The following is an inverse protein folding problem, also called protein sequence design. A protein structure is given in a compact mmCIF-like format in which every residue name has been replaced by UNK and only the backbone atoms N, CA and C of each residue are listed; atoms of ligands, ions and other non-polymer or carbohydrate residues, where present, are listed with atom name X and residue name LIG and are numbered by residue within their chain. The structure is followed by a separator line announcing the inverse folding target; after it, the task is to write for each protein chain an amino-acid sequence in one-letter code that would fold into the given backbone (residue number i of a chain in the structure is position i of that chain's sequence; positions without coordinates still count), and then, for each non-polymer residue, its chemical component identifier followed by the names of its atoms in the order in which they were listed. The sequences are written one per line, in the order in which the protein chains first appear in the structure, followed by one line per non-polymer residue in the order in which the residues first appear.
data_IF_405321099360
#
_entry.id   IF_405321099360
#
_cell.length_a   1.000
_cell.length_b   1.000
_cell.length_c   1.000
_cell.angle_alpha   90.00
_cell.angle_beta   90.00
_cell.angle_gamma   90.00
#
_symmetry.space_group_name_H-M   'P 1'
#
loop_
_entity.id
_entity.type
_entity.pdbx_description
1 polymer ?
#
# COMPACT_ATOMS: atom_id res chain seq x y z
N UNK A 1 -4.21 15.03 12.54
CA UNK A 1 -4.93 14.47 14.08
C UNK A 1 -5.07 13.01 13.42
N UNK A 2 -5.06 12.01 13.87
CA UNK A 2 -4.76 10.29 13.61
C UNK A 2 -6.17 10.35 13.64
N UNK A 3 -6.48 9.70 12.31
CA UNK A 3 -7.33 8.79 12.13
C UNK A 3 -7.53 7.33 12.04
N UNK A 4 -6.96 6.98 12.26
CA UNK A 4 -6.65 5.31 12.50
C UNK A 4 -5.40 5.20 12.87
N UNK A 5 -5.51 3.87 13.73
CA UNK A 5 -4.68 2.43 14.12
C UNK A 5 -4.69 1.52 13.76
N UNK A 6 -3.02 1.15 12.88
CA UNK A 6 -2.83 -0.42 12.99
C UNK A 6 -2.55 -1.38 14.17
N UNK A 7 -3.14 -2.39 14.36
CA UNK A 7 -2.62 -2.95 15.86
C UNK A 7 -2.30 -3.96 14.96
N UNK A 8 -0.84 -4.77 15.80
CA UNK A 8 -0.18 -5.78 15.10
C UNK A 8 -0.67 -7.04 16.05
N UNK A 9 -0.83 -7.89 15.57
CA UNK A 9 -1.69 -8.87 16.82
C UNK A 9 -0.67 -9.97 17.43
N UNK A 10 0.45 -10.03 16.59
CA UNK A 10 1.89 -10.92 16.55
C UNK A 10 3.14 -10.25 15.50
N UNK A 11 4.07 -10.50 16.27
CA UNK A 11 5.43 -10.50 15.71
C UNK A 11 5.50 -10.67 14.71
N UNK A 12 4.82 -12.57 14.40
CA UNK A 12 4.58 -12.79 13.21
C UNK A 12 3.70 -11.92 12.17
N UNK A 13 2.91 -10.88 12.66
CA UNK A 13 2.05 -10.37 11.79
C UNK A 13 2.08 -9.98 10.31
N UNK A 14 1.57 -10.76 8.91
CA UNK A 14 1.70 -10.48 7.95
C UNK A 14 2.00 -8.87 7.18
N UNK A 15 3.17 -8.81 6.11
CA UNK A 15 3.44 -7.51 5.76
C UNK A 15 2.78 -7.42 5.00
N UNK A 16 1.73 -6.30 5.15
CA UNK A 16 1.56 -5.67 3.64
C UNK A 16 2.08 -4.51 2.93
N UNK A 17 2.60 -3.72 2.72
CA UNK A 17 3.46 -3.30 2.14
C UNK A 17 5.11 -3.03 1.50
N UNK A 18 6.27 -2.95 1.50
CA UNK A 18 7.08 -2.35 1.11
C UNK A 18 7.96 -3.49 1.72
N UNK A 19 7.59 -3.23 3.59
CA UNK A 19 8.85 -4.09 4.00
C UNK A 19 8.56 -5.28 4.46
N UNK A 20 9.87 -6.10 4.53
CA UNK A 20 9.88 -6.84 5.08
C UNK A 20 9.52 -7.16 6.72
N UNK A 21 9.48 -8.52 7.10
CA UNK A 21 8.86 -8.89 8.84
C UNK A 21 9.87 -9.63 8.90
N UNK A 22 11.14 -9.08 9.83
CA UNK A 22 12.25 -9.66 10.11
C UNK A 22 11.88 -10.35 11.43
N UNK A 23 10.96 -10.75 11.97
CA UNK A 23 10.34 -10.95 13.13
C UNK A 23 10.39 -12.68 12.64
N UNK A 24 10.91 -13.49 13.62
CA UNK A 24 10.71 -15.01 13.20
C UNK A 24 10.03 -15.75 13.93
N UNK A 25 10.13 -14.76 15.58
CA UNK A 25 9.35 -15.61 16.88
C UNK A 25 8.05 -15.09 16.77
N UNK A 26 7.28 -16.34 17.05
CA UNK A 26 6.21 -15.95 17.44
C UNK A 26 5.58 -15.07 18.94
N UNK A 27 5.19 -14.22 18.93
CA UNK A 27 5.11 -13.30 20.27
C UNK A 27 3.68 -12.33 19.67
N UNK A 28 2.58 -13.28 20.59
CA UNK A 28 1.15 -12.74 20.17
C UNK A 28 1.57 -11.41 21.71
N UNK A 29 0.55 -10.49 20.87
CA UNK A 29 0.24 -9.41 21.97
C UNK A 29 -0.53 -9.93 23.43
N UNK A 30 0.16 -9.22 24.54
CA UNK A 30 -0.80 -9.23 25.38
C UNK A 30 -2.32 -9.42 25.61
N UNK A 31 -3.24 -9.96 25.77
CA UNK A 31 -4.58 -9.68 25.59
C UNK A 31 -4.83 -8.33 26.42
N UNK A 32 -4.18 -8.07 27.69
CA UNK A 32 -4.13 -6.44 28.04
C UNK A 32 -4.00 -5.30 27.59
N UNK A 33 -2.95 -5.54 26.79
CA UNK A 33 -2.33 -4.55 25.70
C UNK A 33 -3.35 -4.31 24.85
N UNK A 34 -3.79 -5.38 23.88
CA UNK A 34 -4.93 -5.72 23.32
C UNK A 34 -6.22 -4.87 23.47
N UNK A 35 -6.55 -4.82 24.79
CA UNK A 35 -7.70 -4.11 25.52
C UNK A 35 -7.57 -2.48 25.57
N UNK A 36 -6.39 -2.48 26.23
CA UNK A 36 -6.31 -1.50 26.26
C UNK A 36 -5.52 -0.54 24.67
N UNK A 37 -5.20 -1.00 23.91
CA UNK A 37 -4.99 -0.38 22.38
C UNK A 37 -6.74 -0.22 21.93
N UNK A 38 -7.45 -0.68 22.07
CA UNK A 38 -8.74 -0.48 21.83
C UNK A 38 -9.54 0.78 22.02
N UNK A 39 -9.49 0.28 23.22
CA UNK A 39 -10.14 1.57 24.59
C UNK A 39 -9.00 2.48 23.83
N UNK A 40 -8.04 2.82 23.59
CA UNK A 40 -7.34 4.29 23.28
C UNK A 40 -8.32 4.53 22.47
N UNK A 41 -8.21 3.63 21.15
CA UNK A 41 -8.86 3.74 19.42
C UNK A 41 -10.09 4.44 19.53
N UNK A 42 -10.95 3.95 20.76
CA UNK A 42 -12.03 4.26 21.03
C UNK A 42 -12.14 5.97 21.73
N UNK A 43 -11.32 6.12 22.73
CA UNK A 43 -11.28 7.33 23.29
C UNK A 43 -10.81 8.48 22.54
N UNK A 44 -10.14 8.05 21.40
CA UNK A 44 -9.80 9.23 20.63
C UNK A 44 -10.54 9.41 19.34
N UNK A 45 -11.58 8.29 19.17
CA UNK A 45 -12.46 8.25 17.90
C UNK A 45 -11.62 7.48 16.92
N UNK A 46 -10.64 6.97 16.64
CA UNK A 46 -9.72 6.70 15.71
C UNK A 46 -10.08 5.13 14.92
N UNK A 47 -10.73 4.93 13.72
CA UNK A 47 -11.00 3.82 12.81
C UNK A 47 -9.37 2.87 13.58
N UNK A 48 -9.55 1.36 13.73
CA UNK A 48 -8.92 0.31 13.80
C UNK A 48 -8.99 -0.66 12.93
N UNK A 49 -7.42 -1.32 12.39
CA UNK A 49 -7.08 -2.30 11.81
C UNK A 49 -6.13 -3.05 12.35
N UNK A 50 -6.81 -4.39 12.44
CA UNK A 50 -5.79 -5.65 13.16
C UNK A 50 -5.00 -6.16 11.80
N UNK A 51 -4.08 -6.38 12.06
CA UNK A 51 -2.87 -7.37 11.06
C UNK A 51 -2.94 -8.23 11.88
N UNK A 52 -3.24 -9.91 10.89
CA UNK A 52 -3.08 -10.88 11.40
C UNK A 52 -1.64 -12.14 11.40
N UNK A 53 -1.32 -12.77 12.36
CA UNK A 53 -0.14 -13.66 11.88
C UNK A 53 -0.57 -14.83 11.10
N UNK A 54 -0.09 -15.90 10.73
CA UNK A 54 -0.44 -16.97 9.56
C UNK A 54 -0.97 -17.90 10.64
N UNK A 55 -1.42 -18.27 11.44
CA UNK A 55 -2.24 -18.99 12.50
C UNK A 55 -3.63 -18.32 12.98
N UNK A 56 -4.75 -19.12 13.66
CA UNK A 56 -5.85 -18.46 13.81
C UNK A 56 -5.39 -18.21 15.84
N UNK A 57 -6.38 -16.80 16.04
CA UNK A 57 -6.07 -16.52 17.11
C UNK A 57 -6.89 -16.85 18.21
N UNK A 58 -6.27 -17.13 19.74
CA UNK A 58 -7.36 -17.53 20.66
C UNK A 58 -8.47 -16.96 20.58
N UNK A 59 -9.76 -17.79 21.18
CA UNK A 59 -11.09 -17.18 21.08
C UNK A 59 -11.41 -15.92 21.93
N UNK A 60 -10.59 -15.72 22.90
CA UNK A 60 -10.98 -14.68 23.87
C UNK A 60 -10.29 -13.08 22.89
N UNK A 61 -9.00 -13.50 22.29
CA UNK A 61 -8.66 -12.35 20.98
C UNK A 61 -9.85 -11.90 20.50
N UNK A 62 -10.46 -13.12 19.66
CA UNK A 62 -11.50 -13.15 18.91
C UNK A 62 -12.73 -12.16 19.67
N UNK A 63 -13.13 -12.57 20.16
CA UNK A 63 -13.99 -11.77 21.07
C UNK A 63 -14.19 -10.12 21.31
N UNK A 64 -12.81 -10.38 21.79
CA UNK A 64 -12.26 -8.90 22.09
C UNK A 64 -12.30 -8.06 20.47
N UNK A 65 -11.13 -8.56 19.96
CA UNK A 65 -11.96 -7.77 18.56
C UNK A 65 -12.93 -7.85 17.84
N UNK A 66 -14.01 -8.75 17.87
CA UNK A 66 -15.37 -8.30 17.53
C UNK A 66 -16.06 -7.42 18.04
N UNK A 67 -15.73 -7.08 19.25
CA UNK A 67 -16.32 -5.99 19.89
C UNK A 67 -16.52 -4.51 19.65
N UNK A 68 -15.56 -4.02 18.36
CA UNK A 68 -15.76 -2.68 17.64
C UNK A 68 -15.94 -2.98 16.08
N UNK A 69 -16.02 -1.68 15.40
CA UNK A 69 -15.83 -2.15 14.36
C UNK A 69 -14.24 -1.78 13.70
N UNK A 70 -13.92 -2.51 12.61
CA UNK A 70 -12.70 -2.97 12.77
C UNK A 70 -12.98 -3.29 10.81
N UNK A 71 -11.28 -3.41 10.61
CA UNK A 71 -10.61 -3.82 9.50
C UNK A 71 -9.69 -5.11 9.91
N UNK A 72 -9.77 -6.32 8.95
CA UNK A 72 -9.56 -7.17 9.24
C UNK A 72 -8.30 -7.75 8.28
N UNK A 73 -6.82 -7.35 8.42
CA UNK A 73 -6.03 -7.92 7.06
C UNK A 73 -5.53 -8.91 7.33
N UNK A 74 -5.41 -10.16 6.95
CA UNK A 74 -5.21 -11.09 7.26
C UNK A 74 -4.30 -12.21 5.97
N UNK A 75 -3.27 -13.23 6.30
CA UNK A 75 -2.88 -13.77 5.47
C UNK A 75 -3.90 -14.58 4.58
N UNK A 76 -3.55 -15.20 3.45
CA UNK A 76 -4.23 -15.92 2.82
C UNK A 76 -4.89 -17.30 3.43
N UNK A 77 -3.97 -17.77 4.30
CA UNK A 77 -3.89 -19.32 5.04
C UNK A 77 -5.18 -19.07 5.95
N UNK A 78 -5.71 -18.19 6.65
CA UNK A 78 -6.67 -17.62 7.57
C UNK A 78 -7.47 -16.83 6.95
N UNK A 79 -8.48 -16.73 5.68
CA UNK A 79 -8.49 -15.21 5.24
C UNK A 79 -10.46 -15.40 5.08
N UNK A 80 -10.74 -16.85 5.57
CA UNK A 80 -12.12 -16.51 5.15
C UNK A 80 -13.29 -15.67 5.51
N UNK A 81 -12.56 -14.91 6.66
CA UNK A 81 -13.52 -13.48 6.90
C UNK A 81 -12.63 -12.35 7.09
N UNK A 82 -11.87 -12.17 6.14
CA UNK A 82 -11.05 -10.89 5.59
C UNK A 82 -11.36 -10.09 5.11
N UNK A 83 -11.07 -8.83 5.32
CA UNK A 83 -11.20 -7.71 4.11
C UNK A 83 -10.73 -7.31 3.72
N UNK A 84 -8.90 -7.64 3.81
CA UNK A 84 -7.82 -7.74 2.86
C UNK A 84 -7.35 -8.84 3.47
N UNK A 85 -6.96 -9.48 2.03
CA UNK A 85 -6.23 -10.58 2.17
C UNK A 85 -4.60 -10.36 1.47
N UNK A 86 -3.86 -10.59 2.30
CA UNK A 86 -2.17 -10.21 1.44
C UNK A 86 -1.83 -11.74 0.63
N UNK A 87 -1.32 -11.29 0.08
CA UNK A 87 -0.25 -12.61 -0.85
C UNK A 87 1.01 -12.62 -1.22
N UNK A 88 1.75 -13.60 -0.59
CA UNK A 88 3.12 -13.09 -0.09
C UNK A 88 3.75 -13.95 -1.72
N UNK A 89 3.41 -13.61 -2.51
CA UNK A 89 4.01 -13.83 -3.60
C UNK A 89 3.17 -14.62 -4.48
N UNK A 90 3.27 -14.99 -6.25
CA UNK A 90 2.69 -16.04 -6.58
C UNK A 90 2.26 -16.83 -6.37
N UNK A 91 3.19 -17.35 -5.76
CA UNK A 91 2.45 -18.94 -5.41
C UNK A 91 1.32 -19.44 -4.51
N UNK A 92 0.99 -18.23 -4.04
CA UNK A 92 -0.45 -17.66 -3.38
C UNK A 92 -1.41 -16.83 -4.46
N UNK A 93 -1.02 -15.85 -5.01
CA UNK A 93 -1.81 -15.52 -6.13
C UNK A 93 -2.52 -16.90 -6.85
N UNK A 94 -1.69 -17.86 -7.18
CA UNK A 94 -1.79 -19.47 -8.17
C UNK A 94 -2.89 -19.75 -7.23
N UNK A 95 -2.53 -20.23 -5.89
CA UNK A 95 -3.59 -20.58 -4.82
C UNK A 95 -4.99 -19.78 -4.95
N UNK A 96 -5.43 -18.80 -4.58
CA UNK A 96 -6.33 -17.87 -4.80
C UNK A 96 -7.01 -18.31 -6.05
N UNK A 97 -6.32 -18.40 -7.20
CA UNK A 97 -7.36 -18.50 -8.56
C UNK A 97 -7.70 -19.92 -8.62
N UNK A 98 -7.34 -20.65 -8.05
CA UNK A 98 -7.64 -21.99 -7.48
C UNK A 98 -8.37 -21.96 -7.03
N UNK A 99 -8.39 -21.82 -5.93
CA UNK A 99 -9.93 -21.45 -4.53
C UNK A 99 -10.82 -20.83 -4.89
N UNK A 100 -10.73 -19.73 -5.44
CA UNK A 100 -11.57 -18.84 -5.73
C UNK A 100 -11.59 -17.59 -4.82
N UNK A 101 -11.63 -16.38 -5.77
CA UNK A 101 -11.28 -14.95 -5.05
C UNK A 101 -12.59 -14.63 -4.42
N UNK A 102 -13.23 -14.22 -3.36
CA UNK A 102 -14.20 -13.74 -3.12
C UNK A 102 -14.53 -11.97 -3.63
N UNK A 103 -15.21 -11.48 -4.40
CA UNK A 103 -15.50 -10.13 -5.15
C UNK A 103 -15.33 -8.94 -4.46
N UNK A 104 -15.91 -9.00 -3.04
CA UNK A 104 -15.62 -7.99 -1.94
C UNK A 104 -14.66 -7.76 -1.27
N UNK A 105 -13.81 -8.77 -1.33
CA UNK A 105 -12.37 -8.76 -0.28
C UNK A 105 -11.57 -7.67 -1.17
N UNK A 106 -10.49 -6.78 -0.59
CA UNK A 106 -9.36 -6.42 -1.02
C UNK A 106 -8.07 -7.25 -1.12
N UNK A 107 -7.62 -7.33 -2.13
CA UNK A 107 -6.48 -8.29 -2.54
C UNK A 107 -5.31 -7.51 -2.21
N UNK A 108 -4.22 -7.89 -1.84
CA UNK A 108 -2.94 -6.97 -1.83
C UNK A 108 -1.66 -8.21 -1.95
N UNK A 109 -1.49 -8.17 -3.22
CA UNK A 109 0.12 -8.80 -3.85
C UNK A 109 1.05 -8.20 -3.55
N UNK A 110 1.90 -8.85 -2.52
CA UNK A 110 3.48 -8.81 -2.68
C UNK A 110 4.45 -9.68 -3.62
N UNK A 111 5.06 -8.82 -4.61
CA UNK A 111 5.93 -9.23 -5.41
C UNK A 111 6.92 -8.76 -5.76
N UNK A 112 8.43 -9.23 -6.12
CA UNK A 112 9.04 -8.53 -7.26
C UNK A 112 9.29 -8.35 -8.20
N UNK A 113 10.15 -7.47 -8.72
CA UNK A 113 9.70 -7.45 -9.92
C UNK A 113 9.99 -8.36 -11.42
N UNK A 114 11.20 -9.23 -10.94
CA UNK A 114 11.03 -10.13 -11.74
C UNK A 114 9.94 -11.25 -12.20
N UNK A 115 9.33 -11.49 -10.74
CA UNK A 115 7.87 -12.51 -10.68
C UNK A 115 6.91 -11.41 -11.48
N UNK A 116 6.75 -10.06 -11.20
CA UNK A 116 5.79 -9.40 -11.61
C UNK A 116 5.78 -9.28 -13.33
N UNK A 117 7.53 -9.20 -13.67
CA UNK A 117 7.15 -8.90 -14.95
C UNK A 117 6.76 -10.66 -16.04
N UNK A 118 7.00 -11.49 -15.26
CA UNK A 118 6.84 -12.78 -15.94
C UNK A 118 5.31 -13.04 -15.91
N UNK A 119 4.94 -12.70 -15.04
CA UNK A 119 3.19 -13.32 -15.02
C UNK A 119 1.94 -12.54 -14.84
N UNK A 120 1.90 -11.50 -16.30
CA UNK A 120 0.93 -10.56 -16.76
C UNK A 120 -0.16 -11.45 -16.46
N UNK A 121 -0.40 -12.33 -17.43
CA UNK A 121 -1.57 -13.08 -17.21
C UNK A 121 -2.54 -13.95 -16.15
N UNK A 122 -1.44 -14.22 -14.58
CA UNK A 122 -2.61 -14.61 -13.76
C UNK A 122 -2.62 -13.28 -13.08
N UNK A 123 -2.05 -12.30 -13.08
CA UNK A 123 -2.21 -10.75 -12.99
C UNK A 123 -3.70 -10.60 -13.28
N UNK A 124 -3.79 -10.58 -14.48
CA UNK A 124 -5.18 -10.41 -15.36
C UNK A 124 -6.06 -11.29 -15.17
N UNK A 125 -5.67 -12.59 -14.59
CA UNK A 125 -7.26 -13.67 -14.37
C UNK A 125 -7.61 -13.17 -12.51
N UNK A 126 -6.75 -12.87 -11.92
CA UNK A 126 -7.33 -12.45 -10.51
C UNK A 126 -8.22 -10.86 -11.10
N UNK A 127 -7.44 -9.92 -11.36
CA UNK A 127 -8.21 -8.70 -11.87
C UNK A 127 -9.69 -9.19 -12.48
N UNK A 128 -9.91 -10.37 -13.13
CA UNK A 128 -10.69 -10.35 -13.78
C UNK A 128 -11.83 -10.80 -12.88
N UNK A 129 -11.67 -11.24 -11.38
CA UNK A 129 -12.68 -11.91 -10.47
C UNK A 129 -12.61 -11.08 -8.83
N UNK A 130 -12.03 -10.19 -8.93
CA UNK A 130 -11.77 -9.40 -7.74
C UNK A 130 -12.00 -8.04 -7.75
N UNK A 131 -12.74 -7.37 -7.04
CA UNK A 131 -12.84 -5.62 -7.15
C UNK A 131 -11.78 -5.13 -6.91
N UNK A 132 -11.05 -5.58 -6.09
CA UNK A 132 -9.67 -4.55 -5.84
C UNK A 132 -8.60 -5.55 -5.84
N UNK A 133 -7.40 -5.10 -6.60
CA UNK A 133 -6.21 -5.63 -6.17
C UNK A 133 -5.02 -4.52 -6.12
N UNK A 134 -4.11 -4.77 -4.76
CA UNK A 134 -3.39 -3.73 -4.61
C UNK A 134 -2.13 -4.46 -5.14
N UNK A 135 -0.92 -4.48 -6.01
CA UNK A 135 0.15 -4.73 -6.06
C UNK A 135 1.22 -4.16 -5.22
N UNK A 136 2.14 -4.76 -4.58
CA UNK A 136 3.20 -3.95 -3.91
C UNK A 136 4.68 -4.74 -4.11
N UNK A 137 5.24 -3.96 -4.64
CA UNK A 137 6.72 -3.99 -5.42
C UNK A 137 8.12 -4.38 -4.29
N UNK A 138 7.98 -5.45 -4.09
CA UNK A 138 9.09 -5.74 -3.11
C UNK A 138 10.27 -5.47 -2.90
N UNK A 139 11.02 -5.56 -3.94
CA UNK A 139 12.44 -5.00 -4.16
C UNK A 139 12.23 -3.61 -5.42
N UNK A 140 11.60 -2.60 -4.81
CA UNK A 140 11.27 -1.57 -6.18
C UNK A 140 12.94 -0.41 -5.64
N UNK A 141 13.62 -0.91 -4.79
CA UNK A 141 14.76 -0.07 -4.22
C UNK A 141 16.07 -0.44 -5.47
N UNK A 142 15.49 -1.99 -6.02
CA UNK A 142 16.84 -2.64 -6.95
C UNK A 142 16.67 -2.26 -8.30
N UNK A 143 15.64 -1.10 -8.16
CA UNK A 143 15.23 -0.93 -10.40
C UNK A 143 16.27 -0.51 -10.54
N UNK A 144 16.87 -1.14 -12.03
CA UNK A 144 17.52 -0.31 -13.10
C UNK A 144 17.04 0.40 -13.75
N UNK A 145 17.64 1.11 -14.56
CA UNK A 145 17.12 1.61 -16.55
C UNK A 145 16.62 0.33 -16.61
N UNK A 146 17.10 -0.34 -17.43
CA UNK A 146 16.58 -1.59 -17.83
C UNK A 146 15.21 -2.34 -17.15
N UNK A 147 14.67 -2.12 -16.03
CA UNK A 147 13.51 -1.99 -15.54
C UNK A 147 12.83 -1.20 -14.99
N UNK A 148 13.29 -0.19 -15.66
CA UNK A 148 11.96 1.05 -15.98
C UNK A 148 11.47 0.72 -17.58
N UNK A 149 12.83 0.26 -17.75
CA UNK A 149 11.83 0.14 -19.24
C UNK A 149 11.12 -0.94 -19.68
N UNK A 150 12.08 -2.39 -18.85
CA UNK A 150 10.59 -3.38 -18.51
C UNK A 150 8.91 -3.08 -17.92
N UNK A 151 9.40 -2.16 -16.68
CA UNK A 151 8.37 -1.91 -15.98
C UNK A 151 7.18 -1.15 -16.62
N UNK A 152 7.33 -0.35 -17.89
CA UNK A 152 6.79 0.41 -18.74
C UNK A 152 5.99 -0.04 -19.75
N UNK A 153 6.20 -1.66 -20.29
CA UNK A 153 6.03 -2.12 -21.12
C UNK A 153 5.16 -3.11 -20.58
N UNK A 154 5.42 -3.60 -18.94
CA UNK A 154 4.80 -4.19 -18.48
C UNK A 154 3.09 -3.86 -18.28
N UNK A 155 3.17 -2.34 -17.32
CA UNK A 155 2.20 -1.51 -17.30
C UNK A 155 1.07 -1.10 -18.85
N UNK A 156 1.80 -0.88 -19.97
CA UNK A 156 1.65 -0.99 -21.06
C UNK A 156 0.54 -2.42 -21.27
N UNK A 157 1.06 -3.02 -21.52
CA UNK A 157 0.29 -4.55 -21.34
C UNK A 157 -0.86 -5.18 -20.16
N UNK A 158 -0.80 -4.73 -19.26
CA UNK A 158 -1.63 -4.52 -18.35
C UNK A 158 -2.84 -3.48 -18.20
N UNK A 159 -2.56 -2.49 -19.00
CA UNK A 159 -3.46 -1.55 -19.08
C UNK A 159 -4.59 -1.52 -20.27
N UNK A 160 -4.44 -2.95 -21.38
CA UNK A 160 -5.00 -3.05 -22.58
C UNK A 160 -5.66 -3.78 -21.71
N UNK A 161 -5.22 -4.80 -21.10
CA UNK A 161 -6.11 -6.10 -20.41
C UNK A 161 -7.21 -5.10 -19.42
N UNK A 162 -6.84 -4.48 -18.61
CA UNK A 162 -7.80 -3.69 -17.70
C UNK A 162 -8.97 -2.75 -18.81
N UNK A 163 -8.38 -2.41 -19.77
CA UNK A 163 -9.02 -1.61 -20.57
C UNK A 163 -10.05 -2.46 -21.45
N UNK A 164 -9.66 -3.57 -21.59
CA UNK A 164 -10.73 -4.36 -21.96
C UNK A 164 -12.07 -5.19 -21.02
N UNK A 165 -11.16 -5.32 -19.67
CA UNK A 165 -12.36 -5.41 -18.51
C UNK A 165 -13.33 -4.23 -18.29
N UNK A 166 -13.04 -3.30 -18.83
CA UNK A 166 -13.95 -1.88 -18.45
C UNK A 166 -14.87 -1.81 -19.66
N UNK A 167 -14.17 -2.12 -20.83
CA UNK A 167 -15.46 -2.41 -21.81
C UNK A 167 -16.28 -3.26 -21.58
N UNK A 168 -15.45 -4.58 -21.19
CA UNK A 168 -16.55 -5.54 -21.19
C UNK A 168 -17.75 -5.42 -19.72
N UNK A 169 -17.42 -4.03 -18.95
CA UNK A 169 -18.89 -3.75 -18.08
C UNK A 169 -18.34 -3.89 -16.65
N UNK A 170 -16.85 -4.52 -16.21
CA UNK A 170 -16.09 -5.22 -15.31
C UNK A 170 -15.24 -3.69 -14.72
N UNK A 171 -15.19 -3.56 -13.47
CA UNK A 171 -14.46 -2.23 -13.09
C UNK A 171 -13.56 -2.32 -12.36
N UNK A 172 -12.09 -3.54 -12.03
CA UNK A 172 -11.55 -3.84 -11.25
C UNK A 172 -10.58 -2.70 -10.40
N UNK A 173 -10.48 -2.24 -9.91
CA UNK A 173 -9.65 -1.80 -9.21
C UNK A 173 -8.00 -1.95 -9.01
N UNK A 174 -7.26 -1.52 -9.70
CA UNK A 174 -6.05 -1.24 -9.68
C UNK A 174 -5.29 -0.08 -9.18
N UNK A 175 -4.25 -0.23 -8.07
CA UNK A 175 -3.69 0.38 -7.42
C UNK A 175 -2.51 1.71 -8.76
N UNK A 176 -2.09 0.81 -9.08
CA UNK A 176 -0.81 1.24 -10.06
C UNK A 176 -1.53 1.55 -10.95
N UNK A 177 -2.88 1.81 -11.41
CA UNK A 177 -3.57 2.16 -12.89
C UNK A 177 -4.66 2.96 -12.49
N UNK A 178 -5.38 2.76 -11.86
CA UNK A 178 -7.30 3.07 -11.45
C UNK A 178 -7.08 3.84 -10.67
N UNK A 179 -6.19 4.09 -9.67
CA UNK A 179 -6.42 4.99 -8.17
C UNK A 179 -6.30 6.55 -8.71
N UNK A 180 -4.96 6.48 -9.72
CA UNK A 180 -4.71 7.91 -9.77
C UNK A 180 -5.99 8.52 -11.10
N UNK A 181 -7.19 7.97 -11.31
CA UNK A 181 -8.53 8.26 -11.93
C UNK A 181 -9.01 8.76 -11.23
N UNK A 182 -9.18 8.01 -10.07
CA UNK A 182 -10.40 8.48 -9.28
C UNK A 182 -9.65 9.77 -8.54
N UNK A 183 -8.58 10.11 -7.84
CA UNK A 183 -7.77 10.69 -6.56
C UNK A 183 -8.18 12.32 -7.38
N UNK A 184 -8.25 13.49 -6.55
CA UNK A 184 -8.44 14.26 -6.79
C UNK A 184 -6.95 15.12 -6.41
N UNK A 185 -6.27 14.37 -5.31
CA UNK A 185 -5.25 14.67 -4.99
C UNK A 185 -4.20 13.51 -3.91
N UNK A 186 -2.98 13.99 -3.91
CA UNK A 186 -2.23 12.51 -2.95
C UNK A 186 -2.38 11.91 -1.80
N UNK A 187 -2.66 10.76 -2.22
CA UNK A 187 -3.22 9.49 -0.82
C UNK A 187 -1.96 8.55 -1.13
N UNK A 188 -1.51 9.15 0.06
CA UNK A 188 -0.48 8.74 1.14
C UNK A 188 -0.80 7.71 1.98
N UNK A 189 -0.27 6.70 2.55
CA UNK A 189 -0.70 5.72 3.65
C UNK A 189 -0.87 6.80 4.68
N UNK A 190 -0.64 8.21 4.89
CA UNK A 190 -0.75 8.81 6.15
C UNK A 190 -0.06 8.39 7.69
N UNK A 191 1.11 7.57 7.31
CA UNK A 191 2.21 6.79 8.23
C UNK A 191 2.69 8.26 8.97
N UNK A 192 2.57 7.88 10.35
CA UNK A 192 3.54 9.33 11.58
C UNK A 192 2.32 10.66 11.09
N UNK A 193 1.55 10.86 10.21
CA UNK A 193 0.11 12.10 10.58
C UNK A 193 -1.47 11.85 10.73
N UNK A 194 -1.62 11.00 9.57
CA UNK A 194 -3.00 9.97 10.14
C UNK A 194 -3.08 9.27 10.58
N UNK A 195 -2.14 8.53 10.59
CA UNK A 195 -1.80 6.59 10.99
C UNK A 195 -0.94 6.57 11.48
N UNK A 196 -0.65 5.74 12.63
CA UNK A 196 -0.17 4.94 13.85
C UNK A 196 -0.14 3.74 13.80
N UNK A 197 1.07 2.74 14.57
CA UNK A 197 1.01 1.43 14.53
C UNK A 197 1.37 1.37 16.57
N UNK A 198 0.21 0.41 16.53
CA UNK A 198 0.43 -0.38 18.23
C UNK A 198 1.27 -1.69 17.94
N UNK A 199 2.32 -1.77 19.01
CA UNK A 199 2.76 -2.99 18.39
C UNK A 199 2.35 -4.17 19.69
N UNK A 200 2.98 -5.41 19.29
CA UNK A 200 2.98 -6.73 20.66
C UNK A 200 3.45 -6.13 22.35
N UNK A 201 4.31 -5.37 21.76
CA UNK A 201 5.65 -4.54 22.59
C UNK A 201 4.30 -3.25 23.81
N UNK A 202 3.45 -2.82 23.29
CA UNK A 202 2.21 -1.79 24.01
C UNK A 202 2.95 -0.46 23.09
N UNK A 203 4.03 -0.44 22.45
CA UNK A 203 4.63 1.21 21.70
C UNK A 203 4.01 1.13 20.14
N UNK A 204 3.97 2.72 20.28
CA UNK A 204 3.40 3.38 19.15
C UNK A 204 4.80 2.99 18.29
N UNK A 205 4.07 3.47 16.86
CA UNK A 205 5.66 3.51 16.04
C UNK A 205 4.95 4.10 15.21
N UNK A 206 5.52 4.56 13.76
CA UNK A 206 4.89 5.75 12.91
C UNK A 206 4.17 4.42 11.58
N UNK A 207 4.56 3.54 11.46
CA UNK A 207 3.89 2.51 10.85
C UNK A 207 4.49 1.03 11.20
N UNK A 208 4.26 0.28 10.80
CA UNK A 208 4.40 -1.75 10.58
C UNK A 208 6.35 -1.62 10.59
N UNK A 209 6.35 -1.19 9.50
CA UNK A 209 7.77 -1.45 9.01
C UNK A 209 9.02 -1.07 10.07
N UNK A 210 8.97 -0.02 11.20
CA UNK A 210 9.60 0.53 11.95
C UNK A 210 9.57 -0.56 13.32
N UNK A 211 8.36 -1.54 13.11
CA UNK A 211 8.38 -2.44 14.44
C UNK A 211 9.16 -3.31 13.63
N UNK A 212 8.52 -4.11 12.62
CA UNK A 212 8.71 -5.37 11.89
C UNK A 212 10.02 -5.63 11.50
N UNK A 213 10.64 -4.17 10.77
CA UNK A 213 12.07 -4.20 10.03
C UNK A 213 13.10 -4.19 11.09
N UNK A 214 12.81 -3.90 12.29
CA UNK A 214 13.86 -3.46 13.30
C UNK A 214 14.47 -2.15 13.27
N UNK A 215 14.42 -1.48 12.39
CA UNK A 215 15.16 -0.51 11.99
C UNK A 215 14.13 0.98 12.76
N UNK A 216 13.53 1.19 13.48
CA UNK A 216 12.80 1.73 13.37
C UNK A 216 12.49 2.16 15.64
N UNK A 217 12.41 3.32 16.22
CA UNK A 217 12.38 3.84 17.00
C UNK A 217 10.99 3.79 17.55
N UNK A 218 10.35 3.41 18.62
CA UNK A 218 8.63 3.99 19.22
C UNK A 218 8.51 5.42 19.26
N UNK A 219 7.34 5.83 19.01
CA UNK A 219 6.64 7.32 19.06
C UNK A 219 5.75 7.43 20.15
N UNK A 220 6.09 6.85 21.24
CA UNK A 220 5.42 6.80 22.48
C UNK A 220 4.90 5.33 22.56
N UNK A 221 3.76 5.12 23.94
CA UNK A 221 3.47 3.98 24.58
C UNK A 221 1.83 4.28 25.19
N UNK A 222 1.62 3.12 24.97
CA UNK A 222 -0.03 2.96 25.85
C UNK A 222 0.02 3.81 27.02
N UNK A 223 1.24 3.87 27.75
CA UNK A 223 1.34 3.81 29.13
C UNK A 223 1.68 5.57 29.35
N UNK A 224 2.78 5.80 28.08
CA UNK A 224 3.29 7.38 28.36
C UNK A 224 2.63 8.10 27.15
N UNK A 225 1.84 7.67 26.75
CA UNK A 225 0.98 8.68 25.52
C UNK A 225 1.78 8.96 24.08
N UNK A 226 1.35 9.35 23.30
CA UNK A 226 2.74 10.09 21.96
C UNK A 226 3.46 10.72 22.05
N UNK A 227 4.84 10.24 21.43
CA UNK A 227 5.82 11.16 21.87
C UNK A 227 6.34 11.42 20.03
N UNK A 228 5.54 11.65 19.19
CA UNK A 228 6.03 11.94 17.79
C UNK A 228 7.14 13.23 17.46
N UNK A 229 8.27 13.06 17.33
CA UNK A 229 9.15 13.85 17.12
C UNK A 229 8.90 14.99 16.03
N UNK A 230 8.92 16.09 15.86
CA UNK A 230 9.00 17.07 14.12
C UNK A 230 7.82 16.38 13.63
N UNK A 231 6.01 16.07 14.20
CA UNK A 231 5.40 15.68 13.23
C UNK A 231 5.16 16.19 12.08
N UNK A 232 5.54 17.43 11.81
CA UNK A 232 5.52 18.01 10.15
C UNK A 232 6.07 17.41 8.96
N UNK A 233 7.47 16.67 9.35
CA UNK A 233 8.41 15.53 8.40
C UNK A 233 7.38 14.03 7.99
N UNK A 234 6.77 14.02 8.45
CA UNK A 234 5.81 12.89 8.14
C UNK A 234 4.55 13.65 7.29
N UNK A 235 3.89 14.92 7.32
CA UNK A 235 2.96 15.53 6.26
C UNK A 235 3.50 15.88 4.77
N UNK A 236 2.40 15.97 3.96
CA UNK A 236 2.82 15.84 2.59
C UNK A 236 2.82 17.41 2.14
N UNK A 237 2.40 18.41 3.26
CA UNK A 237 2.60 19.74 3.07
C UNK A 237 3.88 20.31 3.18
N UNK A 238 5.03 19.45 3.83
CA UNK A 238 6.08 19.72 4.11
C UNK A 238 6.92 18.76 3.46
N UNK A 239 6.94 18.08 2.37
CA UNK A 239 7.41 17.07 1.93
C UNK A 239 7.78 17.96 0.21
N UNK A 240 8.94 18.43 0.48
CA UNK A 240 10.06 19.09 -0.58
C UNK A 240 9.32 19.08 -1.88
N UNK A 241 9.41 17.81 -2.38
CA UNK A 241 9.74 17.10 -3.68
C UNK A 241 7.84 16.72 -3.85
N UNK A 242 7.37 15.94 -3.11
CA UNK A 242 5.97 15.24 -2.95
C UNK A 242 4.92 16.19 -3.04
N UNK A 243 4.94 17.67 -2.59
CA UNK A 243 3.59 18.15 -2.09
C UNK A 243 2.90 18.94 -3.34
N UNK A 244 3.86 19.01 -4.51
CA UNK A 244 3.31 18.95 -5.87
C UNK A 244 3.16 18.83 -6.68
N UNK A 245 3.63 16.91 -6.23
CA UNK A 245 3.39 16.12 -7.48
C UNK A 245 1.83 15.60 -7.67
N UNK A 246 1.85 15.11 -9.30
CA UNK A 246 0.67 14.93 -9.23
C UNK A 246 0.42 13.09 -9.40
N UNK A 247 1.22 12.31 -9.24
CA UNK A 247 0.71 11.03 -8.87
C UNK A 247 0.53 10.66 -8.12
N UNK A 248 -1.10 10.96 -7.69
CA UNK A 248 -1.57 10.88 -6.64
C UNK A 248 -1.61 9.26 -5.57
N UNK A 249 -1.69 8.51 -6.80
CA UNK A 249 -1.43 7.18 -6.43
C UNK A 249 -0.27 6.55 -5.48
N UNK A 250 0.95 7.64 -5.84
CA UNK A 250 2.31 7.21 -5.05
C UNK A 250 1.94 7.06 -3.23
N UNK A 251 2.11 6.13 -2.80
CA UNK A 251 1.93 5.79 -0.89
C UNK A 251 2.93 6.86 -0.56
N UNK A 252 3.88 7.06 -0.95
CA UNK A 252 4.87 8.44 -0.51
C UNK A 252 5.48 7.21 0.83
N UNK A 253 6.22 6.14 0.92
CA UNK A 253 6.46 5.12 1.38
C UNK A 253 7.49 5.63 2.47
N UNK A 254 7.37 6.72 3.95
CA UNK A 254 8.07 6.90 4.51
C UNK A 254 9.29 5.96 4.94
N UNK A 255 9.31 4.56 5.29
CA UNK A 255 10.25 3.46 5.70
C UNK A 255 10.79 3.77 4.44
N UNK A 256 10.95 3.43 3.31
CA UNK A 256 11.32 3.53 1.95
C UNK A 256 12.21 5.08 1.85
N UNK A 257 12.06 5.44 1.99
CA UNK A 257 12.28 6.82 2.41
C UNK A 257 13.20 6.97 2.91
N UNK A 258 13.16 6.78 4.36
CA UNK A 258 14.37 7.21 5.16
C UNK A 258 15.36 5.86 5.02
N UNK A 259 15.23 4.48 4.15
CA UNK A 259 16.04 3.43 4.27
C UNK A 259 16.77 3.65 3.11
N UNK A 260 16.53 4.55 2.26
CA UNK A 260 17.02 4.95 0.85
C UNK A 260 18.01 6.32 1.04
N UNK A 261 17.01 7.12 1.10
CA UNK A 261 17.62 8.89 1.08
C UNK A 261 18.09 9.12 3.02
N UNK A 262 17.51 8.46 3.50
CA UNK A 262 18.13 8.63 5.58
C UNK A 262 16.95 9.99 5.79
N UNK A 263 15.82 10.28 5.09
CA UNK A 263 15.06 11.24 5.58
C UNK A 263 13.37 10.24 5.85
N UNK A 264 12.81 10.95 5.67
CA UNK A 264 11.28 10.47 5.82
C UNK A 264 10.47 10.95 4.36
N UNK A 265 10.78 12.80 4.37
CA UNK A 265 10.03 13.26 3.80
C UNK A 265 10.67 13.11 2.42
N UNK A 266 11.81 12.40 1.71
CA UNK A 266 12.20 12.58 0.72
C UNK A 266 12.28 11.19 -0.15
N UNK A 267 11.64 11.20 -1.39
CA UNK A 267 11.68 9.69 -1.57
C UNK A 267 12.60 9.04 -3.04
N UNK A 268 13.33 8.30 -2.86
CA UNK A 268 14.18 7.80 -3.74
C UNK A 268 13.82 8.53 -5.44
N UNK A 269 14.79 8.22 -6.10
CA UNK A 269 14.72 8.30 -7.72
C UNK A 269 13.93 7.24 -7.86
N UNK A 270 14.09 6.12 -7.70
CA UNK A 270 13.34 4.71 -8.16
C UNK A 270 11.61 5.07 -7.55
N UNK A 271 11.59 5.01 -6.65
CA UNK A 271 9.98 5.52 -6.03
C UNK A 271 9.24 6.32 -7.13
N UNK A 272 10.18 7.43 -7.53
CA UNK A 272 9.24 8.60 -8.13
C UNK A 272 9.58 8.30 -9.98
N UNK A 273 10.47 7.51 -10.33
CA UNK A 273 10.27 6.92 -11.54
C UNK A 273 9.24 5.90 -11.70
N UNK A 274 9.18 5.30 -10.54
CA UNK A 274 8.06 3.76 -10.53
C UNK A 274 6.63 4.40 -10.67
N UNK A 275 6.43 5.69 -9.55
CA UNK A 275 5.27 6.14 -9.38
C UNK A 275 4.31 7.13 -11.13
N UNK A 276 5.58 8.03 -11.66
CA UNK A 276 5.22 8.55 -12.68
C UNK A 276 5.41 7.51 -13.91
N UNK A 277 5.91 6.80 -13.96
CA UNK A 277 5.60 5.37 -15.09
C UNK A 277 3.77 5.30 -15.11
N UNK A 278 3.48 4.85 -13.68
CA UNK A 278 2.08 4.49 -13.40
C UNK A 278 1.24 5.56 -14.01
N UNK A 279 1.22 6.74 -13.28
CA UNK A 279 0.94 8.14 -13.70
C UNK A 279 0.50 8.19 -15.19
N UNK A 280 1.90 8.17 -15.60
CA UNK A 280 1.36 8.23 -17.36
C UNK A 280 0.40 7.15 -18.08
N UNK A 281 0.45 5.65 -17.10
CA UNK A 281 -0.28 4.47 -18.05
C UNK A 281 -1.56 4.71 -17.39
N UNK A 282 -1.66 5.48 -16.50
CA UNK A 282 -3.37 5.80 -16.34
C UNK A 282 -3.66 6.73 -17.00
N UNK A 283 -2.84 8.03 -17.38
CA UNK A 283 -3.24 9.02 -18.10
C UNK A 283 -4.12 8.30 -19.62
N UNK A 284 -2.89 7.48 -20.03
CA UNK A 284 -3.37 6.43 -21.22
C UNK A 284 -4.49 5.75 -21.40
N UNK A 285 -4.59 4.72 -19.84
CA UNK A 285 -6.13 4.43 -19.69
C UNK A 285 -7.29 4.91 -19.64
N UNK A 286 -7.12 6.10 -19.40
CA UNK A 286 -8.34 7.36 -19.06
C UNK A 286 -8.70 7.67 -20.31
N UNK A 287 -7.67 7.93 -21.11
CA UNK A 287 -8.11 8.32 -22.69
C UNK A 287 -8.68 7.48 -23.19
N UNK A 288 -7.88 6.24 -23.45
CA UNK A 288 -8.81 5.07 -24.27
C UNK A 288 -10.04 4.68 -23.51
N UNK A 289 -10.41 4.53 -22.59
CA UNK A 289 -11.48 4.58 -21.76
C UNK A 289 -12.81 5.37 -22.49
N UNK A 290 -12.45 6.69 -22.44
CA UNK A 290 -13.15 7.87 -22.79
C UNK A 290 -13.30 7.40 -24.25
N UNK A 291 -12.81 6.65 -25.18
CA UNK A 291 -12.51 6.97 -26.44
C UNK A 291 -14.08 5.56 -26.96
N UNK A 292 -14.12 4.43 -25.55
CA UNK A 292 -15.54 4.07 -25.93
C UNK A 292 -16.75 4.15 -25.14
N UNK A 293 -16.77 4.89 -24.68
CA UNK A 293 -17.88 5.94 -23.98
C UNK A 293 -17.80 7.22 -22.56
N UNK A 294 -18.47 7.20 -22.32
CA UNK A 294 -18.40 8.67 -21.40
C UNK A 294 -17.97 7.82 -20.31
N UNK A 295 -17.10 8.35 -19.88
CA UNK A 295 -16.19 7.53 -18.37
C UNK A 295 -15.52 9.01 -17.78
N UNK A 296 -15.87 8.79 -16.54
CA UNK A 296 -15.78 9.88 -15.44
C UNK A 296 -15.41 10.89 -15.91
N UNK A 297 -16.56 11.62 -16.53
CA UNK A 297 -16.92 12.76 -17.31
C UNK A 297 -16.39 14.05 -16.21
N UNK A 298 -16.70 13.90 -15.25
CA UNK A 298 -16.54 14.93 -13.92
C UNK A 298 -14.99 14.98 -13.43
N UNK A 299 -14.28 14.02 -14.05
CA UNK A 299 -12.89 14.22 -13.54
C UNK A 299 -11.82 14.99 -14.79
N UNK A 300 -11.03 15.54 -14.58
CA UNK A 300 -10.20 16.37 -15.19
C UNK A 300 -9.32 15.22 -16.05
N UNK A 301 -9.00 15.92 -16.90
CA UNK A 301 -7.58 14.95 -17.49
C UNK A 301 -6.30 15.25 -16.91
N UNK A 302 -6.17 13.65 -16.57
CA UNK A 302 -4.26 13.40 -16.55
C UNK A 302 -3.25 14.66 -17.33
N UNK A 303 -3.31 15.72 -17.15
CA UNK A 303 -2.11 16.17 -17.89
C UNK A 303 -0.91 16.06 -18.08
N UNK A 304 -0.20 16.15 -19.38
CA UNK A 304 1.04 15.48 -18.64
C UNK A 304 2.19 16.75 -18.14
N UNK A 305 3.32 15.92 -17.65
CA UNK A 305 3.94 16.70 -16.45
C UNK A 305 4.64 17.64 -17.32
N UNK A 306 4.38 19.12 -17.06
CA UNK A 306 4.86 20.20 -17.74
C UNK A 306 6.15 20.58 -16.57
N UNK A 307 6.43 20.40 -15.65
CA UNK A 307 7.60 20.26 -15.20
C UNK A 307 8.83 19.38 -15.33
N UNK A 308 10.04 19.79 -14.95
CA UNK A 308 11.19 18.44 -15.16
C UNK A 308 11.27 17.95 -13.86
N UNK A 309 10.65 16.90 -13.65
CA UNK A 309 11.61 16.07 -12.53
C UNK A 309 12.80 15.65 -12.17
N UNK A 310 13.29 16.55 -11.16
CA UNK A 310 14.34 16.35 -10.71
C UNK A 310 15.11 15.16 -10.48
N UNK A 311 13.99 13.73 -10.83
CA UNK A 311 14.62 12.57 -10.23
C UNK A 311 14.67 11.76 -11.78
N UNK A 312 13.64 11.99 -13.00
CA UNK A 312 14.06 11.63 -14.35
C UNK A 312 15.02 12.20 -14.54
N UNK A 313 16.10 11.55 -14.84
CA UNK A 313 17.31 12.02 -15.76
C UNK A 313 17.35 11.53 -17.29
N UNK A 314 15.86 10.97 -17.51
CA UNK A 314 15.92 10.35 -18.95
C UNK A 314 15.16 11.52 -19.67
N UNK A 315 15.03 13.02 -18.60
CA UNK A 315 14.34 13.78 -19.62
C UNK A 315 15.47 14.56 -20.07
N UNK A 316 14.72 15.68 -21.21
CA UNK A 316 15.72 15.98 -22.29
C UNK A 316 16.88 17.13 -21.61
N UNK A 317 17.11 16.78 -20.49
CA UNK A 317 17.56 17.78 -19.82
C UNK A 317 18.95 17.81 -20.94
N UNK A 318 19.41 16.86 -21.31
CA UNK A 318 20.73 16.99 -21.81
C UNK A 318 20.52 17.06 -23.46
N UNK A 319 19.45 17.29 -23.88
CA UNK A 319 18.80 17.94 -25.14
C UNK A 319 19.07 19.44 -25.99
N UNK A 320 19.64 20.07 -24.82
CA UNK A 320 19.95 22.19 -24.81
C UNK A 320 21.19 22.28 -25.14
#
# INVERSE_FOLDING_TARGET
MIQYIVILLDDTSVSFCHYPNKKQERRLMPLDTLKAGILYAMKENINVQFVYPSYPLPVDFEEVIESIDHVKIKPLAISDDADVVVLAGMEEAELLVRKGAKYATSYVLRIDKGSLFAQSSLIVTILNKVARLNIVITDLEHFSNADFDAYKLWLQEINKSVASLYVDGKSPQLNLLTDRMMLDGMNNCGAGDTCLTLAPDGNFYVCPAFYLSEDGYSVGSLHNGLDVRNPQLYRLDHAPICRHCDAYQCKRCIWLNRKLTLEVNTPSHEQCVVAHLERNESRNLMQTLRRYGEFLPDKEEIKEISYLDPYDMRNEWNNQ
#
